data_IF_120176061856
#
_entry.id   IF_120176061856
#
_cell.length_a   1.000
_cell.length_b   1.000
_cell.length_c   1.000
_cell.angle_alpha   90.00
_cell.angle_beta   90.00
_cell.angle_gamma   90.00
#
_symmetry.space_group_name_H-M   'P 1'
#
loop_
_entity.id
_entity.type
_entity.pdbx_description
1 polymer ?
#
# COMPACT_ATOMS: atom_id res chain seq x y z
N UNK A 1 5.32 3.45 -12.58
CA UNK A 1 4.09 3.23 -12.22
C UNK A 1 3.57 1.70 -12.80
N UNK A 2 3.61 1.59 -14.05
CA UNK A 2 3.47 0.25 -14.77
C UNK A 2 3.83 -1.33 -14.01
N UNK A 3 5.09 -1.07 -13.64
CA UNK A 3 5.94 -2.61 -13.13
C UNK A 3 5.30 -2.74 -11.69
N UNK A 4 4.48 -1.94 -10.93
CA UNK A 4 4.09 -2.04 -9.97
C UNK A 4 3.08 -2.75 -9.77
N UNK A 5 1.91 -2.54 -10.25
CA UNK A 5 0.93 -2.51 -10.86
C UNK A 5 0.82 -3.48 -11.61
N UNK A 6 1.53 -3.92 -12.34
CA UNK A 6 1.71 -5.23 -13.10
C UNK A 6 2.16 -6.38 -12.02
N UNK A 7 3.13 -5.92 -11.32
CA UNK A 7 3.28 -6.99 -9.90
C UNK A 7 2.28 -7.25 -9.43
N UNK A 8 1.00 -6.58 -9.01
CA UNK A 8 0.21 -7.17 -8.58
C UNK A 8 -0.99 -7.99 -9.03
N UNK A 9 -0.79 -7.39 -10.62
CA UNK A 9 -2.00 -9.02 -11.22
C UNK A 9 -0.67 -10.26 -11.57
N UNK A 10 0.41 -9.78 -11.63
CA UNK A 10 1.18 -11.20 -11.78
C UNK A 10 1.91 -11.70 -10.72
N UNK A 11 0.42 -12.38 -10.60
CA UNK A 11 0.07 -13.22 -9.11
C UNK A 11 1.18 -14.80 -8.89
N UNK A 12 1.41 -15.25 -10.79
CA UNK A 12 2.28 -16.67 -10.67
C UNK A 12 4.11 -15.84 -10.77
N UNK A 13 4.05 -14.82 -10.49
CA UNK A 13 5.82 -13.85 -11.22
C UNK A 13 5.89 -15.02 -12.42
N UNK A 14 5.18 -14.64 -13.31
CA UNK A 14 5.45 -15.13 -14.50
C UNK A 14 6.29 -14.02 -15.61
N UNK A 15 6.44 -12.88 -14.50
CA UNK A 15 6.76 -11.29 -15.28
C UNK A 15 5.78 -11.12 -16.81
N UNK A 16 4.80 -11.47 -16.89
CA UNK A 16 3.87 -11.55 -17.77
C UNK A 16 2.47 -11.35 -16.83
N UNK A 17 1.42 -10.44 -16.84
CA UNK A 17 0.41 -9.75 -16.98
C UNK A 17 -1.12 -11.06 -18.29
N UNK A 18 -1.59 -11.82 -17.16
CA UNK A 18 -2.42 -12.77 -18.32
C UNK A 18 -3.83 -12.27 -18.15
N UNK A 19 -4.34 -12.10 -18.78
CA UNK A 19 -6.11 -11.70 -19.19
C UNK A 19 -7.36 -11.81 -17.26
N UNK A 20 -6.90 -13.93 -16.63
CA UNK A 20 -6.98 -14.08 -15.80
C UNK A 20 -6.22 -13.11 -14.00
N UNK A 21 -5.31 -12.95 -14.70
CA UNK A 21 -4.63 -11.92 -13.66
C UNK A 21 -4.96 -10.46 -13.69
N UNK A 22 -5.18 -10.03 -14.71
CA UNK A 22 -5.65 -8.71 -15.03
C UNK A 22 -7.15 -8.43 -14.83
N UNK A 23 -8.09 -9.48 -15.04
CA UNK A 23 -9.66 -9.76 -14.10
C UNK A 23 -9.35 -9.64 -12.78
N UNK A 24 -8.49 -10.02 -12.03
CA UNK A 24 -9.08 -10.61 -11.21
C UNK A 24 -8.51 -9.67 -9.96
N UNK A 25 -7.43 -8.74 -10.52
CA UNK A 25 -6.86 -7.48 -10.00
C UNK A 25 -7.72 -6.27 -10.04
N UNK A 26 -8.16 -6.64 -11.11
CA UNK A 26 -9.60 -5.30 -11.39
C UNK A 26 -10.88 -6.02 -10.71
N UNK A 27 -11.08 -7.11 -10.49
CA UNK A 27 -12.10 -7.72 -9.71
C UNK A 27 -11.67 -7.68 -8.43
N UNK A 28 -10.95 -7.42 -7.71
CA UNK A 28 -10.77 -7.27 -6.54
C UNK A 28 -10.66 -5.54 -6.11
N UNK A 29 -10.44 -5.13 -6.77
CA UNK A 29 -10.64 -3.02 -7.05
C UNK A 29 -12.04 -3.05 -7.33
N UNK A 30 -12.76 -4.29 -8.42
CA UNK A 30 -14.44 -3.95 -8.21
C UNK A 30 -15.16 -4.69 -7.29
N UNK A 31 -14.40 -5.62 -6.67
CA UNK A 31 -15.34 -6.28 -5.65
C UNK A 31 -15.93 -5.77 -4.63
N UNK A 32 -17.07 -6.45 -3.92
CA UNK A 32 -18.26 -6.22 -2.68
C UNK A 32 -17.92 -6.33 -1.11
N UNK A 33 -16.53 -7.36 -1.40
CA UNK A 33 -16.70 -7.32 0.16
C UNK A 33 -15.29 -6.64 0.44
N UNK A 34 -15.48 -6.12 1.61
CA UNK A 34 -14.11 -5.15 2.60
C UNK A 34 -13.32 -5.96 2.92
N UNK A 35 -13.52 -7.08 3.44
CA UNK A 35 -12.16 -7.95 4.14
C UNK A 35 -11.38 -8.21 2.65
N UNK A 36 -11.57 -8.79 1.29
CA UNK A 36 -10.68 -9.17 0.44
C UNK A 36 -9.76 -7.77 -0.33
N UNK A 37 -10.47 -6.92 0.20
CA UNK A 37 -9.61 -5.31 -0.40
C UNK A 37 -9.00 -5.10 0.63
N UNK A 38 -8.86 -5.32 1.49
CA UNK A 38 -7.68 -5.07 3.03
C UNK A 38 -6.72 -6.00 2.82
N UNK A 39 -6.94 -7.68 2.55
CA UNK A 39 -5.97 -8.72 2.25
C UNK A 39 -5.42 -7.91 0.78
N UNK A 40 -6.15 -7.71 -0.03
CA UNK A 40 -5.20 -7.13 -1.24
C UNK A 40 -4.28 -5.85 -0.75
N UNK A 41 -4.66 -4.75 0.08
CA UNK A 41 -4.07 -3.90 -0.03
C UNK A 41 -2.88 -4.32 1.50
N UNK A 42 -2.95 -5.92 1.89
CA UNK A 42 -2.08 -5.99 3.32
C UNK A 42 -0.81 -6.41 2.55
N UNK A 43 -1.14 -7.15 0.55
CA UNK A 43 -0.06 -7.89 0.01
C UNK A 43 0.36 -7.32 -0.17
N UNK A 44 -0.12 -5.68 -1.00
CA UNK A 44 0.73 -4.59 -1.62
C UNK A 44 1.14 -3.79 -0.94
N UNK A 45 1.44 -4.14 0.78
CA UNK A 45 2.23 -3.30 1.62
C UNK A 45 3.40 -3.89 2.10
N UNK A 46 3.01 -5.66 2.07
CA UNK A 46 4.35 -6.27 2.61
C UNK A 46 4.70 -7.33 1.29
N UNK A 47 6.01 -6.52 1.29
CA UNK A 47 6.62 -6.66 0.34
C UNK A 47 7.56 -7.73 0.09
N UNK A 48 8.16 -8.09 1.40
CA UNK A 48 8.86 -9.22 1.33
C UNK A 48 8.44 -10.63 1.46
N UNK A 49 7.20 -10.24 1.79
CA UNK A 49 5.94 -11.56 2.11
C UNK A 49 6.02 -12.57 2.91
N UNK A 50 6.85 -11.85 4.38
CA UNK A 50 6.86 -12.54 5.27
C UNK A 50 5.61 -12.56 6.56
N UNK A 51 4.64 -11.92 5.76
CA UNK A 51 3.22 -11.94 6.57
C UNK A 51 2.90 -10.69 7.32
N UNK A 52 3.59 -9.59 7.58
CA UNK A 52 3.54 -8.60 8.67
C UNK A 52 3.92 -7.19 7.78
N UNK A 53 3.64 -6.25 7.80
CA UNK A 53 4.56 -4.83 7.31
C UNK A 53 5.13 -4.30 8.25
N UNK A 54 6.49 -4.03 7.56
CA UNK A 54 7.46 -3.16 8.36
C UNK A 54 6.93 -2.20 8.45
N UNK A 55 7.69 -0.98 9.26
CA UNK A 55 7.56 -0.06 8.76
C UNK A 55 8.21 0.88 7.75
N UNK A 56 9.36 0.03 7.39
CA UNK A 56 10.22 0.76 5.88
C UNK A 56 9.35 0.08 4.65
N UNK A 57 8.73 -0.99 4.68
CA UNK A 57 7.66 -1.16 3.61
C UNK A 57 6.50 -0.29 3.72
N UNK A 58 6.17 0.34 4.74
CA UNK A 58 4.81 1.39 4.93
C UNK A 58 5.80 2.34 4.12
N UNK A 59 7.07 3.06 4.75
CA UNK A 59 7.29 4.29 4.27
C UNK A 59 7.37 4.35 2.60
N UNK A 60 7.92 2.63 2.05
CA UNK A 60 8.32 2.75 0.82
C UNK A 60 7.35 2.79 -0.18
N UNK A 61 5.91 2.17 0.25
CA UNK A 61 4.82 2.20 -0.13
C UNK A 61 4.08 3.46 -0.08
N UNK A 62 3.76 4.44 0.59
CA UNK A 62 3.22 5.40 1.02
C UNK A 62 4.34 6.89 0.03
N UNK A 63 5.73 6.48 0.06
CA UNK A 63 6.41 7.25 -0.80
C UNK A 63 6.21 7.02 -2.12
N UNK A 64 5.85 6.11 -2.54
CA UNK A 64 5.81 5.37 -3.85
C UNK A 64 4.07 6.40 -4.54
N UNK A 65 3.46 5.90 -3.92
CA UNK A 65 1.81 6.64 -3.60
C UNK A 65 2.44 8.36 -3.56
N UNK A 66 3.02 8.98 -3.22
CA UNK A 66 3.35 10.70 -2.99
C UNK A 66 4.23 11.08 -4.14
N UNK A 67 4.98 10.34 -4.54
CA UNK A 67 5.92 10.78 -5.82
C UNK A 67 4.79 10.13 -7.25
N UNK A 68 4.20 9.56 -7.06
CA UNK A 68 2.90 9.81 -8.24
C UNK A 68 1.86 10.93 -7.78
N UNK A 69 1.36 10.91 -7.01
CA UNK A 69 0.56 12.57 -6.55
C UNK A 69 1.22 13.56 -6.95
N UNK A 70 2.20 13.79 -6.88
CA UNK A 70 3.91 15.08 -7.20
C UNK A 70 3.43 14.91 -8.50
N UNK A 71 3.79 13.66 -9.54
CA UNK A 71 4.05 13.90 -10.53
C UNK A 71 2.82 13.85 -11.84
N UNK A 72 1.88 13.73 -11.35
CA UNK A 72 0.31 13.78 -11.53
C UNK A 72 -0.25 14.65 -11.55
N UNK A 73 -0.21 16.00 -10.55
CA UNK A 73 -0.18 17.13 -10.22
C UNK A 73 -0.12 18.18 -10.21
N UNK A 74 0.07 19.06 -11.52
CA UNK A 74 0.65 20.16 -11.33
C UNK A 74 0.69 21.26 -10.27
N UNK A 75 -0.13 21.39 -9.32
CA UNK A 75 -0.61 22.24 -8.29
C UNK A 75 0.18 21.95 -6.95
N UNK A 76 0.36 20.45 -6.88
CA UNK A 76 1.03 19.58 -5.67
C UNK A 76 2.63 19.82 -5.63
N UNK A 77 3.18 20.30 -6.73
CA UNK A 77 4.63 20.51 -6.86
C UNK A 77 5.17 21.76 -5.69
N UNK A 78 4.25 22.66 -6.16
CA UNK A 78 4.45 24.17 -5.69
C UNK A 78 3.61 24.35 -4.94
N UNK A 79 2.94 23.51 -3.54
CA UNK A 79 1.86 23.95 -2.88
C UNK A 79 2.99 23.47 -1.22
N UNK A 80 3.18 21.98 -1.25
CA UNK A 80 3.35 21.13 -0.36
C UNK A 80 5.34 21.68 -0.39
N UNK A 81 5.61 22.54 0.92
CA UNK A 81 7.20 22.58 0.69
C UNK A 81 7.75 21.51 1.19
N UNK A 82 7.44 20.48 1.24
CA UNK A 82 8.17 18.87 1.75
C UNK A 82 8.03 18.06 0.74
N UNK A 83 9.02 17.62 0.75
CA UNK A 83 9.58 16.28 0.03
C UNK A 83 8.94 15.08 0.08
N UNK A 84 8.16 14.48 -1.28
CA UNK A 84 7.26 13.38 -1.18
C UNK A 84 7.50 12.74 -0.30
N UNK A 85 9.07 12.28 0.18
CA UNK A 85 9.74 11.29 0.52
C UNK A 85 10.02 11.46 2.47
N UNK A 86 9.79 12.59 2.76
CA UNK A 86 9.76 13.39 4.34
C UNK A 86 8.12 13.08 4.72
N UNK A 87 7.55 13.40 3.62
CA UNK A 87 5.95 13.26 3.87
C UNK A 87 5.26 11.97 4.40
N UNK A 88 5.84 10.85 3.25
CA UNK A 88 5.72 9.78 3.04
C UNK A 88 6.37 8.68 4.56
N UNK A 89 7.60 9.22 5.27
CA UNK A 89 8.46 8.89 6.15
C UNK A 89 7.42 9.78 7.43
N UNK A 90 6.96 10.79 7.76
CA UNK A 90 6.32 11.44 8.69
C UNK A 90 4.97 10.86 8.55
N UNK A 91 4.13 10.67 7.73
CA UNK A 91 2.91 10.13 7.89
C UNK A 91 2.95 8.43 7.98
N UNK A 92 3.78 7.62 7.47
CA UNK A 92 4.16 6.20 7.66
C UNK A 92 4.16 6.12 8.89
N UNK A 93 5.33 6.86 9.94
CA UNK A 93 5.42 6.80 11.27
C UNK A 93 4.29 6.97 11.92
N UNK A 94 3.84 8.02 11.76
CA UNK A 94 2.13 8.11 12.58
C UNK A 94 1.13 6.82 12.61
N UNK A 95 0.86 6.52 10.80
CA UNK A 95 0.25 5.57 11.10
C UNK A 95 0.65 4.01 11.27
N UNK A 96 1.57 3.80 11.30
CA UNK A 96 1.95 2.83 11.90
C UNK A 96 2.18 2.38 12.98
N UNK A 97 2.44 3.92 14.09
CA UNK A 97 2.29 3.74 15.59
C UNK A 97 0.73 3.65 15.97
N UNK A 98 -0.49 4.21 15.11
CA UNK A 98 -1.81 4.13 15.54
C UNK A 98 -2.18 2.78 15.21
N UNK A 99 -1.41 1.75 14.18
CA UNK A 99 -1.45 0.67 13.41
C UNK A 99 -1.14 -0.43 14.76
N UNK A 100 0.55 -0.20 15.30
CA UNK A 100 1.01 -1.34 15.64
C UNK A 100 0.26 -1.16 17.37
N UNK A 101 -1.28 -1.94 17.36
CA UNK A 101 -1.73 -1.99 19.00
C UNK A 101 -0.83 -3.19 19.82
N UNK A 102 0.44 -4.02 19.56
CA UNK A 102 0.84 -4.74 20.36
C UNK A 102 2.16 -4.18 20.97
N UNK A 103 2.87 -3.50 20.05
CA UNK A 103 4.17 -2.61 20.20
C UNK A 103 5.23 -3.17 19.71
N UNK A 104 5.21 -4.45 18.67
CA UNK A 104 5.84 -5.29 18.36
C UNK A 104 7.24 -4.74 17.27
N UNK A 105 6.51 -3.85 16.59
CA UNK A 105 7.05 -2.73 15.58
C UNK A 105 6.99 -3.29 14.28
N UNK A 106 6.10 -4.37 14.17
CA UNK A 106 5.38 -4.87 12.78
C UNK A 106 4.14 -5.06 13.12
N UNK A 107 3.59 -4.73 11.57
CA UNK A 107 1.70 -5.02 11.44
C UNK A 107 1.50 -6.44 11.23
N UNK A 108 0.80 -7.14 11.65
CA UNK A 108 -0.29 -7.92 11.22
C UNK A 108 -1.28 -8.02 10.53
N UNK A 109 -1.86 -8.73 9.61
CA UNK A 109 -2.99 -8.67 8.84
C UNK A 109 -4.58 -8.14 9.92
N UNK A 110 -4.39 -8.51 11.06
CA UNK A 110 -4.98 -8.47 12.19
C UNK A 110 -5.37 -7.09 12.62
N UNK A 111 -4.35 -6.10 13.07
CA UNK A 111 -3.93 -4.67 12.93
C UNK A 111 -3.87 -4.09 11.95
N UNK A 112 -3.51 -4.62 10.77
CA UNK A 112 -3.86 -3.51 9.51
C UNK A 112 -5.14 -3.76 9.25
N UNK A 113 -5.99 -4.89 9.49
CA UNK A 113 -7.54 -4.41 9.32
C UNK A 113 -8.50 -4.01 10.17
N UNK A 114 -8.13 -4.02 11.63
CA UNK A 114 -8.75 -3.17 12.33
C UNK A 114 -8.27 -1.62 12.20
N UNK A 115 -6.84 -1.54 11.80
CA UNK A 115 -6.66 0.17 11.11
C UNK A 115 -7.79 0.37 10.03
N UNK A 116 -7.41 0.03 9.36
CA UNK A 116 -7.89 0.09 8.01
C UNK A 116 -9.92 0.50 7.88
N UNK A 117 -10.06 -0.32 9.02
CA UNK A 117 -11.72 -0.40 9.03
C UNK A 117 -12.01 0.75 10.50
N UNK A 118 -11.45 0.70 11.08
CA UNK A 118 -11.56 2.06 12.29
C UNK A 118 -11.38 3.44 11.94
N UNK A 119 -10.72 3.74 11.10
CA UNK A 119 -10.39 4.83 9.95
C UNK A 119 -11.35 5.32 9.08
N UNK A 120 -12.95 4.46 8.73
CA UNK A 120 -13.38 4.68 7.69
C UNK A 120 -14.67 5.37 8.64
#
# INVERSE_FOLDING_TARGET
>A
MVRRLFRVFDTDKSNTVDFGELASGLSVLSGSNMDDKVRAAFQLYDINGDGFISQEEMISYMTSIFKVMYETSDSAKHKMGVSPEELARVTASQCFKEADLNNDNKLSFEEFKKWCTTGL
#
